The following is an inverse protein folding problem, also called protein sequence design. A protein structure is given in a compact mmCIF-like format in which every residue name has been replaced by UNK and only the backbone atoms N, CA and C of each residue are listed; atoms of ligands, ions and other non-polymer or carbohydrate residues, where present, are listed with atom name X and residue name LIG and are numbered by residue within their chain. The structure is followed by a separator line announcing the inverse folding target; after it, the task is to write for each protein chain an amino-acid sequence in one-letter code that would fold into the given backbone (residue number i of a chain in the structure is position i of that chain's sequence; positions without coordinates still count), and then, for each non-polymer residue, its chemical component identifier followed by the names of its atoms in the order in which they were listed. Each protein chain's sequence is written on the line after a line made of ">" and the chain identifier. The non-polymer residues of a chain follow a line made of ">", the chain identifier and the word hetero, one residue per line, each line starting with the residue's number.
data_IF_857302346987
#
_entry.id   IF_857302346987
#
_cell.length_a   1.000
_cell.length_b   1.000
_cell.length_c   1.000
_cell.angle_alpha   90.00
_cell.angle_beta   90.00
_cell.angle_gamma   90.00
#
_symmetry.space_group_name_H-M   'P 1'
#
loop_
_entity.id
_entity.type
_entity.pdbx_description
1 polymer ?
#
# COMPACT_ATOMS: atom_id res chain seq x y z
N UNK A 1 -51.89 19.32 -6.90
CA UNK A 1 -50.71 19.62 -5.61
C UNK A 1 -50.14 19.31 -5.00
N UNK A 2 -48.64 19.57 -5.75
CA UNK A 2 -47.23 19.44 -4.70
C UNK A 2 -46.70 17.74 -4.52
N UNK A 3 -45.67 17.89 -4.62
CA UNK A 3 -44.20 17.28 -4.02
C UNK A 3 -43.05 17.99 -4.63
N UNK A 4 -42.85 18.86 -4.77
CA UNK A 4 -41.15 19.44 -5.01
C UNK A 4 -40.36 19.80 -4.15
N UNK A 5 -39.58 19.03 -3.36
CA UNK A 5 -38.86 19.48 -2.58
C UNK A 5 -38.39 18.45 -1.50
N UNK A 6 -37.40 17.53 -2.40
CA UNK A 6 -36.74 16.37 -2.06
C UNK A 6 -35.17 15.59 -3.34
N UNK A 7 -35.14 17.32 -3.37
CA UNK A 7 -33.91 16.98 -4.74
C UNK A 7 -32.85 17.80 -4.98
N UNK A 8 -32.86 18.95 -3.26
CA UNK A 8 -31.68 19.21 -3.08
C UNK A 8 -30.57 19.12 -2.02
N UNK A 9 -30.21 18.12 -1.69
CA UNK A 9 -30.42 17.93 -0.19
C UNK A 9 -29.26 17.03 -0.32
N UNK A 10 -28.97 16.40 -1.49
CA UNK A 10 -27.95 15.43 -1.85
C UNK A 10 -26.59 16.00 -2.61
N UNK A 11 -26.58 17.22 -3.18
CA UNK A 11 -25.50 17.78 -4.04
C UNK A 11 -24.37 18.56 -3.12
N UNK A 12 -25.10 18.46 -1.41
CA UNK A 12 -24.21 19.00 -0.58
C UNK A 12 -22.96 18.48 0.07
N UNK A 13 -22.94 17.50 0.28
CA UNK A 13 -22.18 16.19 1.09
C UNK A 13 -21.16 15.80 0.36
N UNK A 14 -20.91 15.96 -0.83
CA UNK A 14 -19.56 15.44 -1.81
C UNK A 14 -17.91 16.88 -2.00
N UNK A 15 -18.71 17.75 -1.06
CA UNK A 15 -18.05 18.93 -1.67
C UNK A 15 -17.13 19.07 -0.17
N UNK A 16 -17.44 18.62 1.24
CA UNK A 16 -16.86 18.94 2.16
C UNK A 16 -15.90 18.09 2.69
N UNK A 17 -15.05 16.90 1.88
CA UNK A 17 -14.24 16.07 2.28
C UNK A 17 -12.92 16.37 1.93
N UNK A 18 -12.75 17.52 1.39
CA UNK A 18 -11.35 18.16 0.10
C UNK A 18 -11.00 19.09 1.08
N UNK A 19 -11.01 19.42 2.37
CA UNK A 19 -11.01 20.63 2.84
C UNK A 19 -10.00 20.57 4.14
N UNK A 20 -9.27 19.56 4.76
CA UNK A 20 -8.13 19.33 4.93
C UNK A 20 -6.65 19.74 5.06
N UNK A 21 -6.46 20.20 3.63
CA UNK A 21 -4.97 19.84 3.10
C UNK A 21 -4.63 21.50 2.80
N UNK A 22 -5.10 22.07 3.92
CA UNK A 22 -4.63 23.82 3.03
C UNK A 22 -3.97 24.53 4.68
N UNK A 23 -2.80 24.01 5.22
CA UNK A 23 -1.86 24.61 6.00
C UNK A 23 -0.53 24.69 5.03
N UNK A 24 -0.65 25.53 3.56
CA UNK A 24 0.11 25.59 2.81
C UNK A 24 0.65 26.86 3.22
N UNK A 25 1.72 26.92 3.55
CA UNK A 25 2.69 28.30 4.10
C UNK A 25 2.33 29.11 2.94
N UNK A 26 2.18 30.25 3.09
CA UNK A 26 1.93 31.01 1.37
C UNK A 26 3.63 31.87 1.48
N UNK A 27 4.32 30.85 1.09
CA UNK A 27 5.40 31.75 1.08
C UNK A 27 5.40 32.39 -0.59
N UNK A 28 5.29 33.83 -0.37
CA UNK A 28 5.33 34.24 -2.36
C UNK A 28 6.81 33.72 -1.97
N UNK A 29 6.72 32.74 -2.92
CA UNK A 29 7.59 32.01 -3.91
C UNK A 29 7.42 32.64 -5.45
N UNK A 30 8.49 33.48 -6.33
CA UNK A 30 8.83 33.74 -7.10
C UNK A 30 9.28 32.02 -8.34
N UNK A 31 9.11 32.51 -9.41
CA UNK A 31 9.31 31.34 -10.65
C UNK A 31 10.79 29.63 -9.90
N UNK A 32 10.81 29.86 -8.18
CA UNK A 32 11.68 28.71 -8.02
C UNK A 32 11.41 27.36 -7.99
N UNK A 33 12.12 26.10 -7.78
CA UNK A 33 11.11 25.14 -7.46
C UNK A 33 11.24 24.83 -6.22
N UNK A 34 10.45 24.07 -5.66
CA UNK A 34 10.22 24.05 -4.37
C UNK A 34 9.43 22.41 -4.00
N UNK A 35 10.11 21.91 -2.79
CA UNK A 35 9.56 20.25 -2.39
C UNK A 35 8.49 20.54 -1.24
N UNK A 36 7.34 19.64 -1.35
CA UNK A 36 6.71 19.42 -0.12
C UNK A 36 7.01 18.40 0.49
N UNK A 37 6.07 18.17 1.50
CA UNK A 37 6.41 16.45 2.37
C UNK A 37 4.63 16.85 2.30
N UNK A 38 4.25 15.48 1.80
CA UNK A 38 2.90 14.60 2.29
C UNK A 38 2.87 13.86 3.08
N UNK A 39 1.98 13.71 4.22
CA UNK A 39 1.31 12.27 5.01
C UNK A 39 0.13 11.91 4.69
N UNK A 40 0.03 10.92 4.63
CA UNK A 40 -1.42 10.35 4.26
C UNK A 40 -2.32 10.40 5.43
N UNK A 41 -1.83 10.17 6.68
CA UNK A 41 -2.06 10.49 7.93
C UNK A 41 -1.12 11.33 9.02
N UNK A 42 -1.30 12.35 9.84
CA UNK A 42 -0.91 13.21 11.16
C UNK A 42 -0.99 12.38 12.04
N UNK A 43 -2.50 11.63 12.27
CA UNK A 43 -2.54 10.83 13.43
C UNK A 43 -2.74 9.28 13.30
N UNK A 44 -2.13 8.48 13.88
CA UNK A 44 -2.41 7.49 13.92
C UNK A 44 -2.62 6.75 15.12
N UNK A 45 -3.10 4.91 14.81
CA UNK A 45 -2.92 3.94 15.86
C UNK A 45 -1.32 3.27 15.88
N UNK A 46 -0.65 2.84 16.73
CA UNK A 46 0.33 2.11 16.94
C UNK A 46 -0.02 1.38 15.77
N UNK A 47 0.82 0.45 14.59
CA UNK A 47 1.07 -0.67 13.68
C UNK A 47 0.02 -0.47 12.66
N UNK A 48 -0.71 0.98 12.25
CA UNK A 48 -1.23 1.80 11.25
C UNK A 48 0.19 2.24 10.84
N UNK A 49 -0.23 2.19 9.36
CA UNK A 49 0.79 2.59 8.11
C UNK A 49 0.27 3.78 7.59
N UNK A 50 1.56 4.75 7.08
CA UNK A 50 1.19 5.75 6.56
C UNK A 50 1.66 5.85 5.38
N UNK A 51 1.28 6.76 4.38
CA UNK A 51 2.51 7.24 3.13
C UNK A 51 2.86 8.25 3.57
N UNK A 52 4.24 8.05 2.77
CA UNK A 52 4.84 9.73 3.20
C UNK A 52 5.52 9.68 2.09
N UNK A 53 5.61 11.45 1.18
CA UNK A 53 5.79 11.29 -0.65
C UNK A 53 6.98 12.75 0.11
N UNK A 54 7.87 12.73 -0.85
CA UNK A 54 8.25 14.18 -1.26
C UNK A 54 7.97 14.79 -2.61
N UNK A 55 7.30 15.63 -2.69
CA UNK A 55 6.26 16.13 -4.36
C UNK A 55 7.83 17.53 -4.41
N UNK A 56 7.70 17.09 -5.72
CA UNK A 56 8.47 18.69 -6.55
C UNK A 56 7.60 19.15 -7.40
N UNK A 57 7.74 20.74 -7.12
CA UNK A 57 6.88 21.52 -8.10
C UNK A 57 8.31 22.36 -8.66
N UNK A 58 8.14 22.69 -10.08
CA UNK A 58 8.81 22.97 -10.59
C UNK A 58 8.38 23.64 -12.04
N UNK A 59 9.08 25.40 -11.88
CA UNK A 59 8.34 26.13 -12.82
C UNK A 59 8.82 25.50 -14.42
N UNK A 60 9.77 24.96 -14.84
CA UNK A 60 9.76 23.95 -15.50
C UNK A 60 9.56 22.45 -16.20
N UNK A 61 9.39 22.25 -17.74
CA UNK A 61 8.87 21.04 -18.06
C UNK A 61 9.40 19.85 -17.89
N UNK A 62 10.62 20.08 -18.54
CA UNK A 62 12.06 19.31 -18.52
C UNK A 62 13.20 19.53 -17.15
N UNK A 63 13.58 18.36 -16.52
CA UNK A 63 14.63 18.59 -15.86
C UNK A 63 15.83 17.32 -16.13
N UNK A 64 16.79 17.27 -15.75
CA UNK A 64 17.90 16.12 -16.39
C UNK A 64 17.71 15.41 -15.53
N UNK A 65 17.39 15.36 -13.84
CA UNK A 65 17.25 14.50 -12.98
C UNK A 65 16.71 14.78 -11.33
N UNK A 66 16.75 14.11 -10.05
CA UNK A 66 16.31 14.39 -8.80
C UNK A 66 17.69 13.60 -8.47
N UNK A 67 19.06 14.25 -7.61
CA UNK A 67 19.71 13.33 -6.76
C UNK A 67 19.34 13.42 -5.59
N UNK A 68 18.96 12.74 -4.12
CA UNK A 68 19.02 12.79 -2.87
C UNK A 68 20.30 12.82 -2.51
N UNK A 69 20.79 14.10 -1.51
CA UNK A 69 21.78 14.20 -1.41
C UNK A 69 21.81 13.80 0.48
N UNK A 70 20.57 13.75 1.16
CA UNK A 70 20.21 13.10 2.15
C UNK A 70 18.63 12.72 2.00
N UNK A 71 18.41 11.49 2.38
CA UNK A 71 16.84 10.93 2.52
C UNK A 71 16.42 11.42 3.72
N UNK A 72 14.95 11.25 3.61
CA UNK A 72 14.28 11.72 5.05
C UNK A 72 14.68 10.74 6.03
N UNK A 73 14.54 10.95 7.48
CA UNK A 73 14.90 10.74 8.72
C UNK A 73 13.29 10.06 9.26
N UNK A 74 13.22 8.88 9.55
CA UNK A 74 12.04 8.54 9.68
C UNK A 74 12.31 7.89 11.39
N UNK A 75 12.47 8.46 12.24
CA UNK A 75 12.83 7.96 14.01
C UNK A 75 11.60 7.26 14.47
N UNK A 76 11.93 5.94 14.88
CA UNK A 76 10.79 5.01 15.40
C UNK A 76 9.82 4.42 14.40
N UNK A 77 10.00 4.43 13.31
CA UNK A 77 9.36 3.96 12.22
C UNK A 77 9.77 2.58 11.40
N UNK A 78 9.28 1.54 11.38
CA UNK A 78 9.71 0.95 10.45
C UNK A 78 9.50 1.25 8.96
N UNK A 79 10.29 1.28 8.06
CA UNK A 79 10.41 2.18 6.64
C UNK A 79 10.61 1.14 5.57
N UNK A 80 9.60 1.18 4.88
CA UNK A 80 10.04 0.41 3.46
C UNK A 80 10.09 1.73 2.40
N UNK A 81 10.46 1.79 1.33
CA UNK A 81 10.54 2.77 0.27
C UNK A 81 10.14 2.27 -1.10
N UNK A 82 9.02 2.42 -1.49
CA UNK A 82 8.50 2.44 -2.47
C UNK A 82 8.95 3.13 -3.98
N UNK A 83 8.60 2.46 -5.14
CA UNK A 83 8.71 3.25 -6.60
C UNK A 83 7.79 4.94 -6.55
N UNK A 84 8.23 5.92 -6.93
CA UNK A 84 7.59 6.71 -6.91
C UNK A 84 7.57 7.16 -8.69
N UNK A 85 5.85 7.22 -9.10
CA UNK A 85 5.91 8.26 -10.69
C UNK A 85 6.68 9.22 -10.73
N UNK A 86 7.42 9.40 -10.99
CA UNK A 86 8.83 10.87 -10.95
C UNK A 86 8.32 11.53 -12.64
N UNK A 87 7.31 10.74 -13.03
CA UNK A 87 6.64 11.95 -14.26
C UNK A 87 6.41 13.63 -14.05
N UNK A 88 7.18 14.56 -14.27
CA UNK A 88 6.65 15.49 -14.36
C UNK A 88 4.99 15.94 -15.29
N UNK A 89 4.16 16.07 -13.98
CA UNK A 89 2.44 16.94 -15.03
C UNK A 89 2.59 18.35 -14.62
N UNK A 90 1.48 19.41 -15.33
CA UNK A 90 1.34 20.25 -15.60
C UNK A 90 0.23 20.29 -14.17
N UNK A 91 0.64 21.22 -13.38
CA UNK A 91 0.27 21.95 -12.32
C UNK A 91 -0.45 23.47 -11.96
N UNK A 92 -1.81 24.24 -12.14
CA UNK A 92 -2.11 26.00 -11.60
C UNK A 92 -1.97 25.46 -9.88
N UNK A 93 -0.72 26.68 -9.32
CA UNK A 93 -0.82 26.77 -8.08
C UNK A 93 -1.01 28.64 -8.07
N UNK A 94 -2.04 29.01 -8.05
CA UNK A 94 -2.59 30.26 -7.50
C UNK A 94 -2.57 31.16 -8.90
N UNK A 95 -3.03 30.72 -10.19
CA UNK A 95 -3.11 31.37 -11.81
C UNK A 95 -1.22 31.05 -12.03
N UNK A 96 -0.42 30.14 -11.64
CA UNK A 96 0.68 30.04 -12.27
C UNK A 96 1.16 28.71 -12.22
N UNK A 97 1.36 28.39 -13.75
CA UNK A 97 2.03 27.13 -13.96
C UNK A 97 3.19 26.37 -13.46
N UNK A 98 3.10 25.70 -12.86
CA UNK A 98 4.30 24.39 -11.95
C UNK A 98 3.95 23.33 -13.25
N UNK A 99 5.16 22.56 -13.13
CA UNK A 99 4.69 21.00 -12.94
C UNK A 99 5.42 20.00 -12.03
N UNK A 100 4.93 18.97 -11.37
CA UNK A 100 4.95 18.47 -10.51
C UNK A 100 5.14 16.91 -10.88
N UNK A 101 5.66 16.51 -9.79
CA UNK A 101 5.96 15.01 -9.45
C UNK A 101 6.13 14.42 -7.92
N UNK A 102 5.64 13.27 -7.84
CA UNK A 102 6.92 12.15 -6.39
C UNK A 102 7.38 11.90 -6.73
N UNK A 103 8.84 12.64 -5.88
CA UNK A 103 9.97 12.09 -6.37
C UNK A 103 10.48 11.05 -5.11
N UNK A 104 10.57 10.48 -4.54
CA UNK A 104 10.33 9.85 -2.89
C UNK A 104 9.07 9.66 -2.12
N UNK A 105 9.00 8.36 -2.48
CA UNK A 105 7.28 7.40 -1.51
C UNK A 105 8.78 6.75 -0.62
N UNK A 106 7.61 6.54 0.68
CA UNK A 106 7.75 5.79 1.79
C UNK A 106 6.71 5.23 2.62
N UNK A 107 6.56 3.86 3.03
CA UNK A 107 5.65 3.31 3.33
C UNK A 107 6.11 3.27 5.06
N UNK A 108 5.14 4.22 6.24
CA UNK A 108 5.56 4.28 7.57
C UNK A 108 5.05 3.44 8.45
N UNK A 109 5.22 2.49 8.95
CA UNK A 109 5.17 2.16 10.23
C UNK A 109 5.09 2.04 11.90
N UNK A 110 4.38 2.78 12.64
CA UNK A 110 5.48 3.02 13.83
C UNK A 110 4.40 1.93 14.70
N UNK A 111 5.77 1.45 15.63
CA UNK A 111 5.05 0.33 16.42
C UNK A 111 4.90 0.69 18.01
N UNK A 112 5.66 1.82 18.12
CA UNK A 112 5.11 2.57 19.96
C UNK A 112 4.34 3.36 19.65
N UNK A 113 3.30 3.81 20.21
CA UNK A 113 2.71 5.35 20.56
C UNK A 113 3.65 6.91 20.91
N UNK A 114 3.84 7.33 20.44
CA UNK A 114 4.39 8.96 20.73
C UNK A 114 4.23 9.88 19.57
N UNK A 115 5.17 11.05 19.58
CA UNK A 115 5.19 11.73 18.95
C UNK A 115 6.33 12.13 17.86
N UNK A 116 6.77 11.55 16.72
CA UNK A 116 7.58 11.66 15.97
C UNK A 116 7.75 13.06 15.13
N UNK A 117 8.88 13.35 14.78
CA UNK A 117 8.82 14.19 13.70
C UNK A 117 10.02 13.43 12.59
N UNK A 118 9.62 14.18 11.40
CA UNK A 118 10.11 13.55 10.12
C UNK A 118 10.87 14.35 9.38
N UNK A 119 12.09 14.43 9.23
CA UNK A 119 13.01 15.05 8.53
C UNK A 119 12.69 15.21 6.97
N UNK A 120 12.79 16.45 6.46
CA UNK A 120 12.36 16.43 4.95
C UNK A 120 13.07 15.77 3.82
N UNK A 121 14.68 15.37 4.16
CA UNK A 121 15.81 14.96 3.23
C UNK A 121 16.21 16.36 2.13
N UNK A 122 17.53 16.31 1.51
CA UNK A 122 17.77 17.02 0.76
C UNK A 122 17.99 16.50 -0.77
N UNK A 123 17.70 17.41 -1.78
CA UNK A 123 17.83 17.22 -3.18
C UNK A 123 18.18 17.96 -4.07
N UNK A 124 19.15 17.18 -4.65
CA UNK A 124 19.71 18.17 -6.03
C UNK A 124 18.89 18.21 -7.02
N UNK A 125 18.43 19.13 -7.71
CA UNK A 125 17.88 18.70 -9.23
C UNK A 125 18.83 19.66 -10.23
N UNK A 126 18.38 19.06 -11.49
CA UNK A 126 19.11 19.38 -12.67
C UNK A 126 17.78 20.13 -13.49
N UNK A 127 17.96 21.51 -13.70
CA UNK A 127 16.97 22.27 -14.36
C UNK A 127 17.77 22.46 -15.85
N UNK A 128 16.84 21.72 -16.60
CA UNK A 128 17.54 22.38 -17.93
C UNK A 128 16.44 23.34 -18.10
N UNK A 129 16.96 24.07 -18.83
CA UNK A 129 16.73 25.50 -19.85
C UNK A 129 17.74 25.90 -20.89
N UNK A 130 16.84 26.39 -22.08
CA UNK A 130 17.71 26.75 -23.24
C UNK A 130 18.23 28.19 -23.59
N UNK A 131 19.37 27.96 -23.52
CA UNK A 131 20.24 29.41 -23.45
C UNK A 131 20.98 29.41 -24.45
N UNK A 132 21.03 30.52 -24.84
CA UNK A 132 21.56 31.73 -26.48
C UNK A 132 22.95 31.88 -26.46
N UNK A 133 24.06 31.17 -27.07
CA UNK A 133 25.22 31.92 -27.10
C UNK A 133 25.67 32.10 -28.09
N UNK A 134 26.49 32.99 -28.86
CA UNK A 134 27.20 33.43 -29.68
C UNK A 134 28.43 32.55 -30.20
N UNK A 135 28.31 31.66 -31.47
CA UNK A 135 29.50 31.16 -31.95
C UNK A 135 30.09 32.48 -32.95
N UNK A 136 31.50 32.79 -33.45
CA UNK A 136 32.00 33.29 -33.85
C UNK A 136 31.96 33.06 -35.39
N UNK A 137 31.33 31.87 -35.76
CA UNK A 137 31.65 31.00 -37.04
C UNK A 137 29.93 30.30 -37.45
N UNK A 138 29.25 30.40 -36.55
CA UNK A 138 28.11 30.25 -36.70
C UNK A 138 26.68 30.83 -36.36
N UNK A 139 27.16 32.21 -36.00
CA UNK A 139 26.28 33.08 -35.14
C UNK A 139 25.68 32.47 -33.98
N UNK A 140 24.52 33.19 -33.81
CA UNK A 140 23.85 32.96 -33.15
C UNK A 140 23.33 31.35 -32.99
N UNK A 141 23.49 30.97 -31.74
CA UNK A 141 23.53 29.30 -31.29
C UNK A 141 22.28 29.14 -30.18
N UNK A 142 21.80 27.99 -29.73
CA UNK A 142 20.69 27.48 -28.87
C UNK A 142 21.06 25.86 -28.10
N UNK A 143 21.92 26.07 -27.10
CA UNK A 143 21.45 24.78 -26.14
C UNK A 143 21.23 24.41 -24.98
N UNK A 144 20.90 23.50 -24.55
CA UNK A 144 20.46 23.10 -23.34
C UNK A 144 21.60 23.23 -22.48
N UNK A 145 21.30 24.03 -21.11
CA UNK A 145 22.05 24.50 -19.97
C UNK A 145 21.38 23.83 -18.49
N UNK A 146 22.11 23.11 -17.64
CA UNK A 146 21.74 22.79 -16.57
C UNK A 146 22.29 23.34 -15.38
N UNK A 147 21.40 23.90 -14.62
CA UNK A 147 21.41 24.42 -13.90
C UNK A 147 21.38 23.15 -12.39
N UNK A 148 22.16 23.30 -11.68
CA UNK A 148 21.90 22.24 -10.35
C UNK A 148 21.79 23.16 -9.01
N UNK A 149 20.13 22.64 -8.54
CA UNK A 149 19.99 23.56 -7.48
C UNK A 149 19.52 22.52 -6.48
N UNK A 150 19.95 22.75 -5.16
CA UNK A 150 20.13 21.89 -3.66
C UNK A 150 18.45 22.41 -3.06
N UNK A 151 17.50 21.73 -2.81
CA UNK A 151 16.45 21.99 -1.82
C UNK A 151 16.48 21.02 -0.94
N UNK A 152 16.03 21.59 0.58
CA UNK A 152 15.55 21.00 1.82
C UNK A 152 14.10 20.54 1.60
N UNK A 153 13.66 19.45 1.94
CA UNK A 153 12.58 19.21 1.39
C UNK A 153 11.90 19.72 3.16
N UNK A 154 10.67 19.97 3.79
CA UNK A 154 9.61 20.66 4.68
C UNK A 154 9.85 19.07 5.94
N UNK A 155 10.24 19.39 7.03
CA UNK A 155 9.86 18.52 8.01
C UNK A 155 8.54 18.59 8.47
N UNK A 156 8.05 17.77 8.54
CA UNK A 156 6.61 17.07 9.47
C UNK A 156 6.90 16.19 10.56
N UNK A 157 5.62 16.24 10.94
CA UNK A 157 5.28 15.24 12.29
C UNK A 157 3.82 14.08 12.14
N UNK A 158 4.26 13.08 13.02
CA UNK A 158 3.48 12.37 13.17
C UNK A 158 2.76 12.32 14.40
N UNK A 159 2.03 11.86 14.60
CA UNK A 159 1.45 11.85 16.35
C UNK A 159 0.46 10.02 16.22
N UNK A 160 1.14 9.09 17.16
CA UNK A 160 1.09 7.54 17.05
C UNK A 160 0.48 7.22 18.96
N UNK A 161 -0.76 7.04 18.50
CA UNK A 161 -1.43 6.71 20.01
C UNK A 161 -1.58 5.13 19.96
N UNK A 162 -1.64 4.62 21.14
CA UNK A 162 -1.54 3.21 20.98
C UNK A 162 -2.81 2.80 21.57
N UNK A 163 -2.79 1.57 20.93
CA UNK A 163 -4.20 0.76 20.44
C UNK A 163 -4.75 0.37 21.91
N UNK A 164 -6.02 0.39 21.52
CA UNK A 164 -6.91 0.65 23.09
C UNK A 164 -6.64 -0.91 23.57
N UNK A 165 -6.95 -1.23 24.74
CA UNK A 165 -6.50 -2.62 25.84
C UNK A 165 -8.00 -2.96 25.56
N UNK A 166 -9.16 -2.21 25.75
CA UNK A 166 -10.39 -2.84 25.75
C UNK A 166 -10.77 -3.61 24.52
N UNK A 167 -11.57 -4.83 24.59
CA UNK A 167 -12.22 -5.91 23.22
C UNK A 167 -10.75 -5.80 22.65
N UNK A 168 -9.50 -5.79 23.25
CA UNK A 168 -8.21 -6.90 22.54
C UNK A 168 -8.66 -8.24 22.39
N UNK A 169 -8.43 -9.13 21.18
CA UNK A 169 -8.50 -10.64 21.57
C UNK A 169 -7.34 -10.95 21.78
N UNK A 170 -7.28 -12.25 22.90
CA UNK A 170 -6.06 -12.61 23.20
C UNK A 170 -4.88 -13.03 22.03
N UNK A 171 -5.49 -13.47 21.24
CA UNK A 171 -4.29 -13.89 20.12
C UNK A 171 -4.33 -12.98 18.78
N UNK A 172 -4.89 -11.56 18.74
CA UNK A 172 -4.69 -10.40 18.23
C UNK A 172 -3.45 -10.90 16.66
N UNK A 173 -3.96 -10.93 15.76
CA UNK A 173 -3.07 -10.78 14.90
C UNK A 173 -2.43 -9.62 14.78
N UNK A 174 -1.85 -8.74 15.43
CA UNK A 174 -1.38 -7.22 15.14
C UNK A 174 -1.32 -6.81 14.16
N UNK A 175 -2.52 -7.39 12.75
CA UNK A 175 -2.90 -6.22 11.71
C UNK A 175 -3.78 -5.00 12.19
N UNK A 176 -3.39 -3.88 11.78
CA UNK A 176 -4.15 -2.49 11.83
C UNK A 176 -4.57 -2.60 10.14
N UNK A 177 -5.93 -1.64 9.91
CA UNK A 177 -6.33 -1.79 8.96
C UNK A 177 -7.72 -1.89 8.33
N UNK A 178 -8.10 -2.29 7.34
CA UNK A 178 -9.46 -2.67 6.72
C UNK A 178 -9.51 -3.68 5.74
N UNK A 179 -9.65 -5.15 6.21
CA UNK A 179 -9.39 -5.91 5.74
C UNK A 179 -10.22 -7.02 5.45
N UNK A 180 -10.17 -7.80 3.93
CA UNK A 180 -11.22 -8.81 3.52
C UNK A 180 -10.48 -10.02 3.40
N UNK A 181 -11.35 -11.42 3.19
CA UNK A 181 -10.76 -12.78 3.42
C UNK A 181 -11.31 -13.08 2.78
N UNK A 182 -11.07 -14.74 1.79
CA UNK A 182 -11.29 -15.02 0.90
C UNK A 182 -10.68 -16.37 0.45
N UNK A 183 -11.31 -17.36 0.29
CA UNK A 183 -10.90 -18.54 -0.09
C UNK A 183 -11.28 -19.41 -1.09
N UNK A 184 -10.07 -19.76 -2.05
CA UNK A 184 -10.52 -20.48 -3.50
C UNK A 184 -9.61 -21.52 -3.62
N UNK A 185 -10.35 -22.52 -4.67
CA UNK A 185 -9.63 -23.82 -5.17
C UNK A 185 -9.97 -23.55 -6.56
N UNK A 186 -8.94 -23.95 -7.01
CA UNK A 186 -8.55 -24.37 -8.32
C UNK A 186 -10.09 -24.87 -9.27
N UNK A 187 -10.29 -24.59 -10.48
CA UNK A 187 -11.51 -25.04 -11.31
C UNK A 187 -11.28 -26.55 -11.64
N UNK A 188 -12.02 -27.49 -11.44
CA UNK A 188 -11.83 -28.79 -11.95
C UNK A 188 -12.44 -29.82 -11.11
N UNK A 189 -11.97 -31.19 -11.13
CA UNK A 189 -12.10 -32.11 -10.98
C UNK A 189 -11.41 -32.36 -9.71
N UNK A 190 -11.67 -32.49 -8.40
CA UNK A 190 -10.94 -32.90 -7.34
C UNK A 190 -10.88 -34.53 -7.19
N UNK A 191 -9.92 -34.87 -6.80
CA UNK A 191 -9.65 -36.23 -6.96
C UNK A 191 -8.88 -36.92 -5.80
N UNK A 192 -9.31 -38.12 -4.63
CA UNK A 192 -8.54 -38.80 -3.38
C UNK A 192 -7.29 -39.16 -3.81
N UNK A 193 -6.27 -38.62 -3.47
CA UNK A 193 -4.85 -39.01 -3.58
C UNK A 193 -3.94 -38.28 -4.35
N UNK A 194 -4.74 -37.33 -4.55
CA UNK A 194 -4.10 -35.80 -5.67
C UNK A 194 -3.89 -34.76 -4.94
N UNK A 195 -3.16 -34.50 -5.28
CA UNK A 195 -2.44 -33.24 -4.55
C UNK A 195 -3.58 -31.80 -5.22
N UNK A 196 -4.29 -30.91 -3.97
CA UNK A 196 -4.35 -30.09 -5.08
C UNK A 196 -3.94 -28.83 -3.69
N UNK A 197 -4.25 -27.28 -4.69
CA UNK A 197 -4.13 -25.90 -3.90
C UNK A 197 -5.15 -25.53 -3.51
N UNK A 198 -5.27 -25.06 -2.30
CA UNK A 198 -6.15 -23.70 -1.63
C UNK A 198 -5.44 -22.60 -1.76
N UNK A 199 -6.25 -21.63 -1.95
CA UNK A 199 -5.25 -20.35 -1.75
C UNK A 199 -6.56 -19.18 -1.15
N UNK A 200 -5.63 -18.76 0.26
CA UNK A 200 -6.18 -17.75 1.00
C UNK A 200 -5.97 -16.34 0.47
N UNK A 201 -6.32 -15.35 0.46
CA UNK A 201 -6.16 -14.10 0.55
C UNK A 201 -6.73 -13.85 1.48
N UNK A 202 -5.50 -12.82 1.84
CA UNK A 202 -5.85 -11.58 2.65
C UNK A 202 -6.09 -9.99 2.28
N UNK A 203 -6.76 -9.24 1.76
CA UNK A 203 -6.19 -7.91 1.23
C UNK A 203 -7.16 -6.69 2.14
N UNK A 204 -6.34 -5.81 1.72
CA UNK A 204 -6.92 -4.66 1.90
C UNK A 204 -6.37 -3.22 2.16
N UNK A 205 -6.77 -2.11 3.11
CA UNK A 205 -5.60 -0.98 3.63
C UNK A 205 -5.20 -1.33 4.66
N UNK A 206 -3.49 -1.30 5.21
CA UNK A 206 -2.82 -1.41 5.86
C UNK A 206 -2.26 -2.25 5.71
N UNK A 207 -1.07 -2.68 6.57
CA UNK A 207 0.39 -3.36 5.93
C UNK A 207 -0.06 -4.95 6.93
N UNK A 208 0.31 -5.94 6.26
CA UNK A 208 0.20 -7.47 6.80
C UNK A 208 1.76 -8.03 7.19
N UNK A 209 2.33 -6.86 6.84
CA UNK A 209 4.12 -7.62 7.04
C UNK A 209 4.40 -7.85 8.70
N UNK A 210 4.69 -9.48 9.19
CA UNK A 210 4.76 -9.44 10.55
C UNK A 210 3.51 -10.04 11.35
N UNK A 211 2.39 -9.68 10.54
CA UNK A 211 1.12 -9.98 11.21
C UNK A 211 0.97 -11.74 11.50
N UNK A 212 -0.07 -12.01 12.70
CA UNK A 212 0.19 -13.53 13.02
C UNK A 212 -1.37 -14.20 11.73
N UNK A 213 -0.79 -14.79 11.07
CA UNK A 213 -1.94 -15.27 10.05
C UNK A 213 -2.75 -16.20 10.35
N UNK A 214 -3.54 -16.62 10.01
CA UNK A 214 -4.20 -18.04 10.45
C UNK A 214 -3.77 -19.34 10.32
N UNK A 215 -3.70 -20.06 11.21
CA UNK A 215 -3.34 -21.63 11.45
C UNK A 215 -3.79 -22.36 10.05
N UNK A 216 -3.94 -22.35 9.16
CA UNK A 216 -4.72 -23.02 8.05
C UNK A 216 -4.50 -24.65 8.41
N UNK A 217 -3.41 -25.28 8.57
CA UNK A 217 -3.58 -26.51 9.18
C UNK A 217 -4.45 -27.08 9.93
N UNK A 218 -4.83 -26.36 11.48
CA UNK A 218 -5.21 -26.36 12.51
C UNK A 218 -7.03 -26.72 12.35
N UNK A 219 -7.23 -26.07 10.97
CA UNK A 219 -8.67 -25.57 10.51
C UNK A 219 -9.21 -26.89 9.46
N UNK A 220 -8.85 -27.47 9.11
CA UNK A 220 -8.86 -28.04 7.40
C UNK A 220 -9.43 -29.40 8.16
N UNK A 221 -10.53 -29.67 7.92
CA UNK A 221 -11.67 -31.04 8.03
C UNK A 221 -11.08 -32.03 7.89
N UNK A 222 -11.24 -33.53 8.62
CA UNK A 222 -10.89 -34.26 8.43
C UNK A 222 -10.83 -35.19 7.51
N UNK A 223 -10.14 -35.78 6.72
CA UNK A 223 -9.86 -36.26 5.15
C UNK A 223 -9.30 -35.12 4.41
N UNK A 224 -8.92 -34.13 4.98
CA UNK A 224 -7.82 -33.00 4.07
C UNK A 224 -6.80 -33.24 4.58
N UNK A 225 -5.65 -34.11 4.34
CA UNK A 225 -4.34 -34.12 4.89
C UNK A 225 -3.00 -32.69 4.41
N UNK A 226 -2.59 -31.97 4.86
CA UNK A 226 -1.85 -30.52 4.76
C UNK A 226 -0.38 -31.35 4.41
N UNK A 227 -0.17 -30.82 2.95
CA UNK A 227 1.33 -31.36 2.61
C UNK A 227 2.41 -30.16 2.96
N UNK A 228 1.90 -28.82 2.22
CA UNK A 228 2.94 -27.65 2.57
C UNK A 228 1.90 -26.50 2.45
N UNK A 229 3.39 -25.24 2.83
CA UNK A 229 2.35 -24.37 2.89
C UNK A 229 3.17 -23.34 2.62
N UNK A 230 3.19 -21.57 1.36
CA UNK A 230 3.87 -20.69 0.97
C UNK A 230 2.64 -19.84 1.07
N UNK A 231 3.87 -18.53 1.59
CA UNK A 231 2.99 -17.24 1.82
C UNK A 231 3.57 -15.98 0.59
N UNK A 232 3.09 -14.99 0.22
CA UNK A 232 3.47 -14.00 -0.44
C UNK A 232 3.06 -12.87 -0.39
N UNK A 233 3.32 -11.49 0.30
CA UNK A 233 2.85 -10.61 0.55
C UNK A 233 3.46 -9.10 -0.38
N UNK A 234 2.35 -8.58 -1.02
CA UNK A 234 2.32 -7.44 -2.01
C UNK A 234 1.66 -6.50 -1.60
N UNK A 235 2.45 -5.33 -1.95
CA UNK A 235 2.29 -4.01 -1.25
C UNK A 235 1.17 -3.33 -2.57
N UNK A 236 0.27 -2.42 -2.44
CA UNK A 236 -0.02 -1.20 -3.53
C UNK A 236 -0.23 -0.14 -2.74
N UNK A 237 -0.35 0.75 -3.39
CA UNK A 237 -0.95 2.17 -3.25
C UNK A 237 -2.23 2.82 -3.92
N UNK A 238 -3.08 2.87 -2.71
CA UNK A 238 -4.92 3.16 -3.37
C UNK A 238 -4.96 4.31 -2.66
N UNK A 239 -5.28 5.12 -3.24
CA UNK A 239 -6.23 6.78 -2.94
C UNK A 239 -5.43 7.62 -1.93
N UNK A 240 -3.87 6.65 -1.90
CA UNK A 240 -2.88 7.55 -1.52
C UNK A 240 -2.98 6.65 0.27
N UNK A 241 -3.45 5.55 0.23
CA UNK A 241 -3.08 4.64 1.51
C UNK A 241 -2.19 3.41 0.75
N UNK A 242 -1.77 3.00 1.89
CA UNK A 242 -1.24 2.07 1.82
C UNK A 242 -1.98 0.73 1.88
N UNK A 243 -1.93 -0.63 1.03
CA UNK A 243 -2.82 -1.39 0.69
C UNK A 243 -1.62 -2.84 0.85
N UNK A 244 -2.36 -3.49 1.39
CA UNK A 244 -1.51 -4.84 1.45
C UNK A 244 -2.54 -6.04 0.93
N UNK A 245 -1.84 -7.25 0.45
CA UNK A 245 -2.84 -8.39 0.00
C UNK A 245 -1.59 -9.79 0.67
N UNK A 246 -2.04 -10.68 1.38
CA UNK A 246 -0.59 -12.04 1.30
C UNK A 246 -2.12 -12.89 0.18
N UNK A 247 -1.00 -13.73 -0.26
CA UNK A 247 -1.64 -14.93 -0.81
C UNK A 247 -0.88 -15.79 -0.02
N UNK A 248 -1.98 -16.97 0.52
CA UNK A 248 -1.24 -17.92 1.22
C UNK A 248 -1.62 -19.10 0.57
N UNK A 249 -0.77 -19.91 -0.71
CA UNK A 249 -0.87 -21.34 -1.33
C UNK A 249 -0.77 -22.32 -0.54
N UNK A 250 -1.60 -23.05 -0.19
CA UNK A 250 -1.46 -24.40 1.22
C UNK A 250 -1.71 -25.70 0.15
N UNK A 251 -0.57 -26.56 0.05
CA UNK A 251 -1.30 -27.39 -1.00
C UNK A 251 -1.70 -28.40 0.12
N UNK A 252 -3.07 -29.23 -0.13
CA UNK A 252 -3.95 -30.46 0.56
C UNK A 252 -3.99 -31.73 0.03
N UNK A 253 -4.36 -32.58 0.30
CA UNK A 253 -4.59 -34.06 -0.64
C UNK A 253 -5.58 -34.78 0.45
N UNK A 254 -6.22 -34.97 -0.40
CA UNK A 254 -8.43 -35.81 0.08
C UNK A 254 -7.61 -37.13 -0.16
N UNK A 255 -7.87 -37.70 0.99
CA UNK A 255 -7.41 -39.40 1.39
C UNK A 255 -8.46 -39.86 0.90
N UNK A 256 -9.73 -39.37 0.53
CA UNK A 256 -10.83 -40.34 0.05
C UNK A 256 -11.72 -39.40 -0.48
N UNK A 257 -12.76 -40.23 -1.52
CA UNK A 257 -13.12 -39.25 -2.09
C UNK A 257 -14.69 -38.63 -0.91
N UNK A 258 -15.51 -37.72 -1.66
CA UNK A 258 -16.87 -37.54 -0.53
C UNK A 258 -16.98 -35.92 -0.58
N UNK A 259 -17.84 -35.34 0.18
CA UNK A 259 -17.69 -33.72 0.17
C UNK A 259 -17.50 -33.58 1.40
N UNK A 260 -16.41 -32.36 1.49
CA UNK A 260 -15.45 -31.99 2.21
C UNK A 260 -15.81 -30.07 2.52
N UNK A 261 -16.59 -29.55 3.67
CA UNK A 261 -16.81 -28.34 3.92
C UNK A 261 -15.44 -27.57 5.01
N UNK A 262 -15.14 -26.50 3.92
CA UNK A 262 -13.79 -25.13 4.80
C UNK A 262 -14.42 -24.01 5.37
N UNK A 263 -14.63 -24.09 6.46
CA UNK A 263 -15.54 -23.40 7.84
C UNK A 263 -14.60 -22.69 8.56
N UNK A 264 -15.00 -21.50 9.33
CA UNK A 264 -14.09 -20.64 10.40
C UNK A 264 -12.55 -20.26 10.09
N UNK A 265 -12.61 -20.36 9.29
CA UNK A 265 -11.14 -19.46 8.90
C UNK A 265 -11.47 -18.06 9.21
N UNK A 266 -10.80 -17.51 9.85
CA UNK A 266 -10.84 -16.15 10.77
C UNK A 266 -9.57 -15.52 10.46
N UNK A 267 -9.75 -14.48 10.39
CA UNK A 267 -8.22 -13.16 11.01
C UNK A 267 -8.92 -11.88 11.53
N UNK A 268 -8.40 -11.72 12.69
CA UNK A 268 -8.85 -10.48 13.84
C UNK A 268 -7.71 -9.35 13.21
N UNK A 269 -8.41 -8.81 13.52
CA UNK A 269 -7.44 -7.19 13.17
C UNK A 269 -7.84 -5.67 13.80
N UNK A 270 -7.26 -4.92 14.08
CA UNK A 270 -7.60 -3.80 14.72
C UNK A 270 -8.10 -3.00 13.42
N UNK A 271 -9.67 -2.69 13.35
CA UNK A 271 -9.68 -1.68 12.44
C UNK A 271 -9.95 -0.55 12.59
N UNK A 272 -8.98 0.28 11.85
CA UNK A 272 -8.63 1.47 11.99
C UNK A 272 -9.94 2.83 11.87
N UNK A 273 -10.57 2.67 10.79
CA UNK A 273 -11.83 3.38 10.24
C UNK A 273 -12.93 3.13 11.74
N UNK A 274 -13.16 1.94 12.18
CA UNK A 274 -14.00 1.96 13.71
C UNK A 274 -13.92 2.59 14.55
N UNK A 275 -12.43 2.34 14.97
CA UNK A 275 -11.52 1.98 16.07
C UNK A 275 -11.71 1.33 16.89
N UNK A 276 -11.91 -0.21 16.72
CA UNK A 276 -12.57 -1.86 17.03
C UNK A 276 -11.57 -2.55 16.83
N UNK A 277 -11.49 -3.60 17.35
CA UNK A 277 -11.04 -5.25 17.04
C UNK A 277 -12.48 -5.62 16.32
N UNK A 278 -11.82 -6.13 15.35
CA UNK A 278 -12.73 -6.65 14.36
C UNK A 278 -11.97 -8.23 13.34
N UNK A 279 -13.29 -8.81 13.99
CA UNK A 279 -13.05 -10.22 12.78
C UNK A 279 -13.79 -10.73 11.63
N UNK A 280 -12.63 -10.74 10.66
CA UNK A 280 -13.50 -11.26 9.09
C UNK A 280 -13.14 -12.63 9.26
N UNK A 281 -14.47 -13.32 8.46
CA UNK A 281 -14.30 -15.17 8.28
C UNK A 281 -14.22 -15.46 7.02
N UNK A 282 -13.38 -16.13 6.62
CA UNK A 282 -13.94 -16.29 4.77
C UNK A 282 -14.95 -16.82 4.88
N UNK A 283 -15.32 -16.62 3.61
CA UNK A 283 -16.80 -17.66 2.86
C UNK A 283 -16.39 -19.29 3.24
N UNK A 284 -17.93 -19.88 3.44
CA UNK A 284 -17.79 -21.55 3.52
C UNK A 284 -17.59 -22.03 1.96
N UNK A 285 -16.89 -22.80 2.12
CA UNK A 285 -16.26 -23.49 0.81
C UNK A 285 -16.49 -24.97 1.31
N UNK A 286 -17.35 -25.28 0.14
CA UNK A 286 -17.86 -26.78 -0.20
C UNK A 286 -17.36 -27.12 -1.49
N UNK A 287 -16.33 -28.38 -1.18
CA UNK A 287 -15.32 -29.34 -2.37
C UNK A 287 -16.37 -30.41 -2.25
N UNK A 288 -16.15 -31.11 -3.22
CA UNK A 288 -16.72 -32.39 -3.54
C UNK A 288 -15.12 -33.02 -4.45
N UNK A 289 -15.13 -34.26 -3.61
CA UNK A 289 -13.80 -35.15 -4.26
C UNK A 289 -13.96 -36.35 -4.87
N UNK A 290 -13.99 -36.41 -5.72
CA UNK A 290 -14.20 -38.23 -6.90
C UNK A 290 -13.01 -39.00 -6.67
N UNK A 291 -13.46 -40.41 -6.94
CA UNK A 291 -12.75 -41.40 -6.42
C UNK A 291 -11.14 -40.82 -6.93
N UNK A 292 -10.02 -41.54 -6.87
CA UNK A 292 -8.64 -41.19 -7.14
C UNK A 292 -8.59 -42.33 -8.85
N UNK A 293 -7.59 -41.93 -9.30
CA UNK A 293 -7.84 -42.70 -10.25
C UNK A 293 -6.75 -43.67 -10.32
N UNK A 294 -6.81 -45.05 -10.64
CA UNK A 294 -5.61 -46.52 -10.13
C UNK A 294 -4.27 -45.93 -10.85
N UNK A 295 -3.20 -45.33 -9.41
CA UNK A 295 -1.94 -45.39 -9.67
C UNK A 295 -1.91 -43.77 -8.93
N UNK A 296 -2.85 -42.77 -8.93
CA UNK A 296 -2.83 -41.86 -7.44
C UNK A 296 -2.09 -41.93 -6.42
N UNK A 297 -1.21 -41.09 -5.64
CA UNK A 297 -1.03 -41.11 -4.91
C UNK A 297 0.49 -41.53 -5.05
N UNK A 298 1.41 -41.94 -5.97
CA UNK A 298 2.57 -42.49 -5.63
C UNK A 298 3.49 -41.05 -6.11
N UNK A 299 4.32 -41.09 -4.83
CA UNK A 299 5.72 -39.80 -5.38
C UNK A 299 6.46 -39.75 -6.44
N UNK A 300 6.44 -38.94 -7.23
CA UNK A 300 7.02 -38.98 -8.36
C UNK A 300 8.46 -39.05 -7.96
N UNK A 301 9.77 -40.04 -8.32
CA UNK A 301 10.68 -39.73 -7.83
C UNK A 301 11.23 -39.21 -8.93
N UNK A 302 11.59 -38.05 -8.98
CA UNK A 302 12.78 -37.18 -9.96
C UNK A 302 13.89 -37.89 -10.06
N UNK A 303 14.43 -38.93 -10.30
CA UNK A 303 15.69 -39.43 -10.96
C UNK A 303 16.12 -37.92 -11.09
N UNK A 304 17.39 -37.36 -10.79
CA UNK A 304 18.37 -36.57 -11.14
C UNK A 304 19.56 -37.22 -12.20
N UNK A 305 19.70 -37.53 -13.49
CA UNK A 305 20.83 -37.56 -13.71
C UNK A 305 21.71 -37.13 -13.82
#
# INVERSE_FOLDING_TARGET
>A
MRNTTLRHTILLVFLTLFTVFQQAVAREKGDAPFLETRLSRDKMVAGETAVYEVVLFTPVSQIEGVEAMAYPNFEGADVSRSSADNRLTPVDINGRQYYTAVIDRYFLRYPENGRFKISGGQYRLGLLHRQEFYDPFWGRQYGNVVDAITIQAPETGVKVISLPQKGRPADFSGAVGDFEIEVEFPDGELRSGDDTRMILSISGIGSLDGVKLPDIPAMLPEGLQFKSMTDNINHFVKDGELGSEVEIECVVMPKKEGSFTIDGIAFNYFNSKTGKYDVIVAPVVEIVVKEGLPGSGKPTVIMEI
#
